data_IF_844152128148
#
_entry.id   IF_844152128148
#
_cell.length_a   1.000
_cell.length_b   1.000
_cell.length_c   1.000
_cell.angle_alpha   90.00
_cell.angle_beta   90.00
_cell.angle_gamma   90.00
#
_symmetry.space_group_name_H-M   'P 1'
#
loop_
_entity.id
_entity.type
_entity.pdbx_description
1 polymer ?
#
# COMPACT_ATOMS: atom_id res chain seq x y z
N UNK A 1 1.88 -7.21 -13.56
CA UNK A 1 3.18 -6.06 -13.34
C UNK A 1 2.72 -4.91 -13.28
N UNK A 2 2.12 -4.46 -14.50
CA UNK A 2 1.93 -2.41 -14.48
C UNK A 2 0.43 -2.47 -13.44
N UNK A 3 -0.02 -2.83 -12.73
CA UNK A 3 -1.02 -2.64 -11.42
C UNK A 3 -0.21 -2.51 -10.42
N UNK A 4 0.40 -3.44 -9.94
CA UNK A 4 1.26 -3.69 -8.75
C UNK A 4 2.23 -2.25 -8.56
N UNK A 5 3.03 -1.88 -10.25
CA UNK A 5 3.64 -0.68 -10.25
C UNK A 5 2.85 0.59 -9.78
N UNK A 6 1.91 0.99 -10.30
CA UNK A 6 0.98 1.91 -9.84
C UNK A 6 0.44 2.03 -8.24
N UNK A 7 0.32 1.13 -8.22
CA UNK A 7 0.05 0.64 -6.35
C UNK A 7 1.69 1.34 -5.69
N UNK A 8 2.47 0.75 -6.23
CA UNK A 8 4.11 1.00 -5.51
C UNK A 8 3.80 2.67 -5.66
N UNK A 9 3.97 3.17 -6.92
CA UNK A 9 4.58 4.93 -7.15
C UNK A 9 3.07 5.37 -6.21
N UNK A 10 2.18 5.10 -5.95
CA UNK A 10 1.28 5.70 -4.75
C UNK A 10 1.25 5.96 -3.40
N UNK A 11 2.09 4.38 -3.04
CA UNK A 11 2.28 4.48 -2.02
C UNK A 11 3.91 4.95 -1.24
N UNK A 12 4.76 4.78 -2.29
CA UNK A 12 6.22 5.76 -1.91
C UNK A 12 6.14 6.94 -1.76
N UNK A 13 6.34 7.60 -0.71
CA UNK A 13 6.91 8.87 -0.23
C UNK A 13 8.68 9.14 -0.79
N UNK A 14 9.19 7.66 -0.75
CA UNK A 14 10.43 7.94 -1.16
C UNK A 14 10.76 6.88 -2.23
N UNK A 15 11.30 6.99 -3.28
CA UNK A 15 11.86 5.94 -4.31
C UNK A 15 12.75 4.76 -3.59
N UNK A 16 13.15 5.45 -2.43
CA UNK A 16 14.29 4.04 -2.01
C UNK A 16 13.69 3.37 -1.21
N UNK A 17 12.15 3.24 -0.67
CA UNK A 17 11.08 2.37 -0.07
C UNK A 17 10.34 1.78 -0.67
N UNK A 18 10.71 1.82 -2.39
CA UNK A 18 9.80 1.19 -3.52
C UNK A 18 10.09 -0.32 -3.24
N UNK A 19 11.64 -0.52 -3.42
CA UNK A 19 11.68 -2.47 -3.32
C UNK A 19 11.08 -2.53 -1.85
N UNK A 20 10.88 -2.04 -0.79
CA UNK A 20 10.28 -2.66 0.34
C UNK A 20 8.70 -2.32 0.44
N UNK A 21 8.55 -1.73 0.22
CA UNK A 21 6.77 -1.56 0.05
C UNK A 21 6.55 -2.70 -1.22
N UNK A 22 7.11 -2.77 -2.18
CA UNK A 22 6.72 -4.14 -3.36
C UNK A 22 7.06 -5.47 -2.09
N UNK A 23 8.28 -5.60 -1.60
CA UNK A 23 8.06 -6.78 -0.81
C UNK A 23 6.67 -6.97 0.16
N UNK A 24 6.23 -5.85 0.74
CA UNK A 24 5.15 -6.26 1.78
C UNK A 24 4.07 -6.80 0.61
N UNK A 25 3.69 -6.08 -0.51
CA UNK A 25 2.24 -6.48 -1.32
C UNK A 25 2.71 -7.95 -1.97
N UNK A 26 3.90 -8.22 -2.21
CA UNK A 26 4.09 -9.11 -2.80
C UNK A 26 4.08 -10.65 -1.70
N UNK A 27 4.57 -10.21 -0.79
CA UNK A 27 4.01 -11.07 0.64
C UNK A 27 2.55 -11.48 1.07
N UNK A 28 2.04 -10.36 0.62
CA UNK A 28 0.57 -10.23 0.97
C UNK A 28 -0.17 -11.07 -0.24
N UNK A 29 0.33 -10.90 -1.25
CA UNK A 29 -0.43 -11.49 -2.63
C UNK A 29 -0.05 -12.86 -2.07
N UNK A 30 1.09 -13.19 -1.90
CA UNK A 30 1.29 -14.54 -1.75
C UNK A 30 0.88 -15.50 -0.74
N UNK A 31 0.46 -14.91 0.36
CA UNK A 31 -0.64 -15.11 1.84
C UNK A 31 -1.74 -14.75 1.31
N UNK A 32 -2.56 -14.17 0.94
CA UNK A 32 -3.90 -13.95 0.25
C UNK A 32 -3.97 -13.04 1.13
N UNK A 33 -3.39 -12.45 1.37
CA UNK A 33 -3.65 -11.20 2.64
C UNK A 33 -4.01 -9.85 1.70
N UNK A 34 -5.50 -9.22 2.26
CA UNK A 34 -5.97 -8.52 1.35
C UNK A 34 -4.60 -6.96 1.57
N UNK A 35 -4.84 -5.59 0.17
CA UNK A 35 -3.58 -5.18 -0.09
C UNK A 35 -3.71 -4.21 1.08
N UNK A 36 -5.14 -3.94 1.29
CA UNK A 36 -5.28 -2.46 2.14
C UNK A 36 -4.39 -1.24 1.45
N UNK A 37 -4.71 -1.09 0.20
CA UNK A 37 -3.97 0.20 -0.26
C UNK A 37 -4.80 1.15 -0.52
N UNK A 38 -4.96 2.22 0.69
CA UNK A 38 -5.34 3.55 -0.08
C UNK A 38 -6.00 3.91 -1.08
N UNK A 39 -5.00 4.20 -1.58
CA UNK A 39 -4.80 4.61 -3.40
C UNK A 39 -5.42 4.22 -4.30
N UNK A 40 -5.86 2.57 -3.77
CA UNK A 40 -6.75 1.99 -4.52
C UNK A 40 -8.24 1.99 -4.03
N UNK A 41 -8.73 2.61 -3.17
CA UNK A 41 -9.92 3.26 -2.60
C UNK A 41 -10.14 4.17 -3.45
N UNK A 42 -9.09 5.38 -3.21
CA UNK A 42 -9.49 6.73 -3.85
C UNK A 42 -9.19 6.65 -5.40
N UNK A 43 -8.87 5.89 -6.38
CA UNK A 43 -8.92 5.17 -6.95
C UNK A 43 -10.54 4.94 -7.62
N UNK A 44 -11.37 4.26 -7.13
CA UNK A 44 -12.35 4.37 -7.22
C UNK A 44 -13.33 5.39 -6.68
N UNK A 45 -13.06 5.97 -5.83
CA UNK A 45 -14.26 6.87 -5.75
C UNK A 45 -14.31 7.93 -7.05
N UNK A 46 -15.72 8.27 -6.91
CA UNK A 46 -15.32 9.60 -8.10
C UNK A 46 -16.03 11.13 -7.36
N UNK A 47 -15.21 12.07 -8.30
CA UNK A 47 -14.95 13.37 -6.97
C UNK A 47 -14.29 13.17 -6.27
N UNK A 48 -13.61 12.58 -5.45
CA UNK A 48 -12.49 12.79 -4.45
C UNK A 48 -12.12 14.13 -3.84
N UNK A 49 -12.51 13.95 -2.55
CA UNK A 49 -12.18 15.25 -2.19
C UNK A 49 -10.96 15.65 -1.57
N UNK A 50 -10.21 14.67 -1.51
CA UNK A 50 -9.40 14.35 -0.81
C UNK A 50 -9.16 13.22 1.30
N UNK A 51 -10.69 13.62 1.68
CA UNK A 51 -11.08 12.93 2.69
C UNK A 51 -11.77 11.56 3.07
N UNK A 52 -9.97 10.97 2.93
CA UNK A 52 -10.32 9.09 2.83
C UNK A 52 -11.10 9.06 4.63
N UNK A 53 -12.83 8.61 4.23
CA UNK A 53 -13.40 8.34 5.43
C UNK A 53 -13.64 6.76 5.80
N UNK A 54 -14.27 6.28 6.84
CA UNK A 54 -14.04 4.85 6.68
C UNK A 54 -15.52 3.97 5.88
N UNK A 55 -16.12 5.09 5.58
CA UNK A 55 -17.44 4.28 4.67
C UNK A 55 -16.79 4.64 3.87
N UNK A 56 -15.84 4.92 3.06
CA UNK A 56 -15.07 4.35 1.56
C UNK A 56 -14.13 3.13 1.76
N UNK A 57 -13.58 3.09 2.69
CA UNK A 57 -13.12 1.65 3.02
C UNK A 57 -13.80 0.27 3.20
N UNK A 58 -14.91 0.86 3.60
CA UNK A 58 -16.59 -0.28 4.04
C UNK A 58 -17.00 -0.71 2.66
N UNK A 59 -16.96 0.58 2.00
CA UNK A 59 -17.78 0.86 0.45
C UNK A 59 -16.95 -0.51 -0.54
N UNK A 60 -17.84 -1.72 -0.88
CA UNK A 60 -17.18 -2.43 -1.98
C UNK A 60 -17.15 -1.75 -3.50
N UNK A 61 -15.65 -2.13 -4.16
CA UNK A 61 -15.34 -1.50 -5.57
C UNK A 61 -14.78 -2.69 -6.37
N UNK A 62 -14.82 -2.11 -7.66
CA UNK A 62 -13.24 -3.18 -8.38
C UNK A 62 -12.70 -3.86 -7.79
N UNK A 63 -12.01 -2.03 -7.09
CA UNK A 63 -10.22 -1.50 -6.86
C UNK A 63 -10.73 -1.27 -5.25
N UNK A 64 -11.44 -1.50 -4.40
CA UNK A 64 -11.04 -1.52 -3.16
C UNK A 64 -10.41 -2.52 -2.78
N UNK A 65 -9.09 -2.64 -2.55
CA UNK A 65 -8.64 -3.61 -1.87
C UNK A 65 -8.67 -4.00 -0.43
N UNK A 66 -9.38 -3.23 0.42
CA UNK A 66 -9.88 -3.91 1.68
C UNK A 66 -10.95 -4.96 1.84
N UNK A 67 -11.55 -4.68 0.45
CA UNK A 67 -12.70 -5.67 0.59
C UNK A 67 -12.43 -6.86 -0.66
N UNK A 68 -11.70 -6.28 -1.53
CA UNK A 68 -11.04 -7.41 -2.70
C UNK A 68 -10.09 -7.96 -2.15
N UNK A 69 -9.51 -9.56 -2.27
CA UNK A 69 -8.10 -9.83 -2.30
C UNK A 69 -7.33 -9.63 -3.87
N UNK A 70 -6.18 -9.55 -3.73
CA UNK A 70 -5.84 -9.80 -4.93
C UNK A 70 -5.30 -8.57 -5.68
N UNK A 71 -5.13 -7.93 -6.63
CA UNK A 71 -4.45 -6.77 -7.33
C UNK A 71 -5.91 -6.77 -8.07
N UNK A 72 -6.15 -5.41 -8.05
CA UNK A 72 -7.36 -4.72 -9.25
C UNK A 72 -7.36 -4.66 -10.24
N UNK A 73 -8.58 -4.82 -10.90
CA UNK A 73 -8.81 -5.02 -12.40
C UNK A 73 -7.35 -4.44 -13.36
N UNK A 74 -6.84 -3.18 -13.02
CA UNK A 74 -6.25 -2.43 -13.63
C UNK A 74 -5.03 -1.21 -13.00
N UNK A 75 -4.21 -0.71 -13.67
CA UNK A 75 -3.28 0.27 -12.81
C UNK A 75 -4.22 1.44 -12.18
N UNK A 76 -3.91 2.32 -11.18
CA UNK A 76 -4.61 3.44 -10.06
C UNK A 76 -3.64 4.39 -10.85
N UNK A 77 -2.33 5.04 -11.75
CA UNK A 77 -1.84 5.83 -11.85
C UNK A 77 -0.59 5.10 -13.13
N UNK A 78 0.24 6.29 -13.72
CA UNK A 78 1.14 6.08 -14.48
C UNK A 78 2.72 5.61 -13.87
N UNK A 79 2.85 4.90 -13.45
CA UNK A 79 4.42 4.22 -13.14
C UNK A 79 5.49 4.69 -13.44
N UNK A 80 6.36 5.37 -12.98
CA UNK A 80 7.98 5.65 -13.61
C UNK A 80 8.90 4.39 -13.62
N UNK A 81 10.23 4.56 -14.48
CA UNK A 81 10.87 3.30 -14.19
C UNK A 81 11.07 2.52 -12.82
N UNK A 82 11.14 3.34 -11.77
CA UNK A 82 11.95 2.80 -10.27
C UNK A 82 10.71 2.09 -10.16
N UNK A 83 9.23 2.62 -10.08
CA UNK A 83 8.11 1.34 -9.32
C UNK A 83 8.21 0.34 -10.45
N UNK A 84 8.46 0.30 -11.77
CA UNK A 84 8.27 -0.88 -12.34
C UNK A 84 8.83 -2.17 -12.06
N UNK A 85 10.95 -1.37 -11.89
CA UNK A 85 11.82 -1.84 -11.41
C UNK A 85 11.53 -2.71 -10.29
N UNK A 86 10.91 -1.93 -9.14
CA UNK A 86 10.40 -2.40 -7.59
C UNK A 86 9.95 -3.72 -7.86
N UNK A 87 8.67 -3.67 -8.57
CA UNK A 87 7.65 -4.51 -8.90
C UNK A 87 8.13 -5.87 -9.30
N UNK A 88 8.92 -5.65 -10.05
CA UNK A 88 9.67 -6.77 -11.06
C UNK A 88 10.97 -7.95 -9.84
N UNK A 89 11.53 -6.55 -8.78
CA UNK A 89 12.33 -7.05 -8.55
C UNK A 89 12.45 -6.19 -6.65
N UNK A 90 11.54 -6.96 -5.83
CA UNK A 90 10.90 -6.65 -4.63
C UNK A 90 12.63 -6.70 -3.77
N UNK A 91 12.33 -6.23 -2.59
CA UNK A 91 13.37 -6.38 -1.50
C UNK A 91 13.18 -8.00 -0.39
N UNK A 92 14.32 -8.41 -0.58
CA UNK A 92 14.07 -9.84 0.68
C UNK A 92 13.64 -9.76 1.63
N UNK A 93 12.61 -9.46 2.15
CA UNK A 93 12.31 -9.58 3.37
C UNK A 93 10.70 -9.92 3.50
N UNK A 94 10.44 -9.94 5.11
CA UNK A 94 9.62 -10.69 5.31
C UNK A 94 8.31 -9.83 5.56
N UNK A 95 8.17 -8.63 5.53
CA UNK A 95 7.46 -7.47 6.17
C UNK A 95 5.77 -8.03 5.47
N UNK A 96 5.38 -7.26 6.57
CA UNK A 96 3.60 -7.54 5.56
C UNK A 96 2.74 -6.06 5.96
N UNK A 97 3.72 -5.73 6.65
CA UNK A 97 3.15 -4.23 7.73
C UNK A 97 3.92 -2.71 7.09
N UNK A 98 3.53 -2.15 6.94
CA UNK A 98 4.13 -0.69 6.53
C UNK A 98 3.35 0.40 7.81
N UNK A 99 4.01 1.70 8.09
CA UNK A 99 3.42 2.67 8.80
C UNK A 99 3.81 4.17 8.47
N UNK A 100 3.67 4.87 7.78
CA UNK A 100 4.20 6.21 7.70
C UNK A 100 4.72 6.92 9.29
N UNK A 101 5.94 7.35 9.10
CA UNK A 101 6.45 7.83 10.32
C UNK A 101 6.22 9.32 10.47
N UNK A 102 5.60 10.17 9.45
CA UNK A 102 5.23 11.22 9.24
C UNK A 102 6.55 12.21 8.52
N UNK A 103 7.72 11.58 8.66
CA UNK A 103 8.73 12.48 7.91
C UNK A 103 8.61 12.48 6.84
N UNK A 104 8.08 11.58 5.64
CA UNK A 104 8.29 10.75 4.42
C UNK A 104 8.50 9.50 4.37
N UNK A 105 8.97 8.72 5.19
CA UNK A 105 9.44 7.62 5.52
C UNK A 105 8.78 6.51 6.14
N UNK A 106 8.70 5.42 5.61
CA UNK A 106 7.91 4.17 6.68
C UNK A 106 8.47 3.35 7.83
N UNK A 107 8.27 2.98 8.67
CA UNK A 107 8.48 1.84 9.46
C UNK A 107 8.00 0.16 8.97
N UNK A 108 8.77 -0.33 8.49
CA UNK A 108 7.91 -1.98 8.16
C UNK A 108 8.36 -2.62 9.28
N UNK A 109 6.96 -3.64 9.29
CA UNK A 109 7.20 -4.62 10.35
C UNK A 109 6.34 -6.26 9.73
N UNK A 110 6.96 -7.34 10.56
CA UNK A 110 6.73 -8.65 10.22
C UNK A 110 5.62 -8.79 10.62
N UNK A 111 4.96 -8.54 11.72
CA UNK A 111 3.54 -9.16 12.65
C UNK A 111 2.91 -7.79 12.77
N UNK A 112 1.86 -8.34 12.88
CA UNK A 112 0.45 -7.06 13.57
C UNK A 112 0.87 -6.70 14.97
N UNK A 113 1.33 -7.30 15.38
CA UNK A 113 1.97 -6.97 17.34
C UNK A 113 2.81 -5.17 17.30
N UNK A 114 4.04 -5.62 15.99
CA UNK A 114 4.41 -4.49 15.86
C UNK A 114 4.29 -3.47 14.93
N UNK A 115 3.51 -3.73 13.73
CA UNK A 115 3.16 -2.62 13.23
C UNK A 115 1.37 -1.41 14.31
N UNK A 116 0.87 -2.54 15.35
CA UNK A 116 0.20 -1.47 16.39
C UNK A 116 0.98 -0.73 16.98
N UNK A 117 2.44 -1.20 17.22
CA UNK A 117 3.30 -0.31 18.39
C UNK A 117 3.89 0.63 17.51
N UNK A 118 3.90 0.40 15.86
CA UNK A 118 4.84 1.48 15.53
C UNK A 118 3.67 2.52 15.18
N UNK A 119 2.41 2.06 14.92
CA UNK A 119 1.11 2.60 14.62
C UNK A 119 0.98 3.78 15.87
N UNK A 120 0.91 3.55 17.27
CA UNK A 120 1.06 4.08 18.10
C UNK A 120 2.35 4.73 18.61
N UNK A 121 3.35 4.52 17.71
CA UNK A 121 4.14 5.84 17.96
C UNK A 121 4.17 7.00 17.01
N UNK A 122 3.78 6.66 15.92
CA UNK A 122 3.95 7.50 14.97
C UNK A 122 2.94 8.75 14.26
N UNK A 123 1.68 8.08 14.57
CA UNK A 123 0.45 8.50 14.43
C UNK A 123 -0.48 8.67 15.93
N UNK A 124 -0.45 8.22 16.82
CA UNK A 124 -1.32 8.04 17.77
C UNK A 124 -0.54 9.19 18.81
N UNK A 125 0.35 9.99 18.62
CA UNK A 125 0.97 10.78 19.94
C UNK A 125 0.70 12.12 19.40
N UNK A 126 0.35 12.97 18.22
CA UNK A 126 0.23 13.75 18.05
C UNK A 126 -1.23 14.35 18.31
#
# INVERSE_FOLDING_TARGET
MLTLASIIQKEAGNVMEMPLISAVFHNRLKRGIALQADPTVIYGIKDFDGNLTRKHLETPTPYNTYRKRGLPPGPIASPGAFALHAAATPAKTKDLYFVARGDGTHEFNATLKEHNRAVRRYQLKR
#
